data_IF_790220995257
#
_entry.id   IF_790220995257
#
_cell.length_a   1.000
_cell.length_b   1.000
_cell.length_c   1.000
_cell.angle_alpha   90.00
_cell.angle_beta   90.00
_cell.angle_gamma   90.00
#
_symmetry.space_group_name_H-M   'P 1'
#
loop_
_entity.id
_entity.type
_entity.pdbx_description
1 polymer ?
#
# COMPACT_ATOMS: atom_id res chain seq x y z
N UNK A 1 -20.95 -21.76 0.55
CA UNK A 1 -21.08 -20.04 1.46
C UNK A 1 -21.55 -20.76 3.25
N UNK A 2 -19.79 -20.03 4.02
CA UNK A 2 -19.13 -20.16 4.72
C UNK A 2 -20.00 -18.83 5.69
N UNK A 3 -20.63 -18.89 6.75
CA UNK A 3 -21.37 -17.54 7.26
C UNK A 3 -19.95 -16.98 8.12
N UNK A 4 -19.05 -18.15 8.75
CA UNK A 4 -18.30 -17.54 9.60
C UNK A 4 -16.94 -16.84 8.96
N UNK A 5 -16.78 -17.02 8.12
CA UNK A 5 -15.55 -16.53 7.36
C UNK A 5 -16.20 -14.89 6.76
N UNK A 6 -17.34 -14.98 6.67
CA UNK A 6 -17.95 -13.24 5.95
C UNK A 6 -18.33 -11.89 7.64
N UNK A 7 -18.47 -10.99 6.98
CA UNK A 7 -19.10 -9.72 8.47
C UNK A 7 -19.65 -9.20 7.89
N UNK A 8 -20.34 -8.55 8.43
CA UNK A 8 -21.57 -7.17 7.86
C UNK A 8 -20.92 -6.66 7.62
N UNK A 9 -21.42 -5.86 6.23
CA UNK A 9 -20.37 -4.73 5.49
C UNK A 9 -21.04 -3.50 5.80
N UNK A 10 -22.14 -3.18 6.52
CA UNK A 10 -23.28 -1.86 6.76
C UNK A 10 -22.71 -1.06 7.64
N UNK A 11 -22.02 -0.33 7.69
CA UNK A 11 -21.13 0.96 8.03
C UNK A 11 -22.03 1.29 9.38
N UNK A 12 -23.16 1.18 9.70
CA UNK A 12 -24.31 1.45 10.40
C UNK A 12 -24.82 0.49 11.32
N UNK A 13 -23.71 -0.71 11.65
CA UNK A 13 -24.10 -1.72 11.89
C UNK A 13 -23.20 -1.88 13.14
N UNK A 14 -23.42 -2.43 14.18
CA UNK A 14 -22.63 -2.96 15.27
C UNK A 14 -21.64 -3.56 15.50
N UNK A 15 -22.37 -4.87 14.64
CA UNK A 15 -21.66 -5.86 14.11
C UNK A 15 -20.59 -5.83 13.17
N UNK A 16 -20.68 -4.92 12.53
CA UNK A 16 -19.62 -4.41 11.27
C UNK A 16 -18.12 -5.17 10.96
N UNK A 17 -17.91 -5.67 10.25
CA UNK A 17 -16.53 -5.67 10.20
C UNK A 17 -15.86 -7.17 11.25
N UNK A 18 -17.14 -7.77 11.99
CA UNK A 18 -16.09 -8.57 12.63
C UNK A 18 -16.81 -9.90 12.20
N UNK A 19 -15.62 -10.94 12.27
CA UNK A 19 -16.07 -12.78 11.64
C UNK A 19 -16.47 -13.42 13.19
N UNK A 20 -16.93 -14.53 12.46
CA UNK A 20 -16.50 -15.83 13.67
C UNK A 20 -17.71 -15.62 14.86
N UNK A 21 -18.50 -14.20 15.10
CA UNK A 21 -19.65 -13.68 16.21
C UNK A 21 -21.02 -15.01 15.79
N UNK A 22 -21.07 -15.16 15.13
CA UNK A 22 -22.47 -16.14 14.61
C UNK A 22 -23.61 -15.27 14.36
N UNK A 23 -23.41 -13.77 13.95
CA UNK A 23 -24.25 -12.84 13.54
C UNK A 23 -24.43 -12.64 12.35
N UNK A 24 -23.73 -13.44 11.58
CA UNK A 24 -24.66 -13.81 9.73
C UNK A 24 -24.71 -14.55 9.58
N UNK A 25 -26.18 -15.60 8.80
CA UNK A 25 -26.66 -16.19 8.10
C UNK A 25 -26.58 -16.31 6.86
N UNK A 26 -27.09 -17.82 6.64
CA UNK A 26 -27.35 -17.74 4.85
C UNK A 26 -28.53 -17.13 4.82
N UNK A 27 -28.95 -15.90 3.75
CA UNK A 27 -30.44 -15.61 3.17
C UNK A 27 -30.65 -16.67 2.03
N UNK A 28 -29.71 -16.24 1.03
CA UNK A 28 -30.35 -17.64 -0.07
C UNK A 28 -28.82 -18.14 -0.92
N UNK A 29 -29.02 -19.21 -0.60
CA UNK A 29 -27.94 -20.36 -1.31
C UNK A 29 -27.66 -20.00 -2.82
N UNK A 30 -29.20 -19.87 -3.71
CA UNK A 30 -29.51 -19.93 -4.89
C UNK A 30 -28.41 -18.29 -5.46
N UNK A 31 -29.26 -17.30 -5.01
CA UNK A 31 -28.78 -15.80 -5.19
C UNK A 31 -27.65 -15.43 -4.59
N UNK A 32 -26.33 -16.70 -3.71
CA UNK A 32 -25.24 -16.15 -3.17
C UNK A 32 -25.32 -15.09 -1.63
N UNK A 33 -26.67 -14.62 -0.90
CA UNK A 33 -26.63 -13.67 -0.40
C UNK A 33 -26.35 -14.68 0.99
N UNK A 34 -26.52 -13.21 1.83
CA UNK A 34 -25.98 -13.13 3.48
C UNK A 34 -27.05 -12.82 4.02
N UNK A 35 -27.40 -12.92 5.19
CA UNK A 35 -28.19 -11.98 6.30
C UNK A 35 -27.88 -11.39 7.32
N UNK A 36 -27.59 -10.36 7.67
CA UNK A 36 -26.14 -9.63 9.09
C UNK A 36 -28.07 -10.42 10.37
N UNK A 37 -27.74 -10.62 11.70
CA UNK A 37 -28.65 -10.65 12.48
C UNK A 37 -29.01 -9.58 13.36
N UNK A 38 -28.17 -8.40 13.43
CA UNK A 38 -27.46 -7.55 14.00
C UNK A 38 -28.75 -6.48 13.85
N UNK A 39 -28.37 -6.16 11.89
CA UNK A 39 -29.23 -5.33 11.18
C UNK A 39 -29.84 -5.45 10.39
N UNK A 40 -30.50 -6.89 10.58
CA UNK A 40 -31.27 -7.47 9.09
C UNK A 40 -31.63 -7.04 8.21
N UNK A 41 -30.29 -6.80 7.69
CA UNK A 41 -29.83 -6.54 6.28
C UNK A 41 -29.10 -7.88 5.36
N UNK A 42 -29.14 -7.86 4.28
CA UNK A 42 -28.92 -8.51 3.41
C UNK A 42 -27.91 -8.14 2.48
N UNK A 43 -26.77 -9.02 1.84
CA UNK A 43 -25.78 -8.33 1.06
C UNK A 43 -25.42 -9.38 0.67
N UNK A 44 -24.98 -9.89 -0.45
CA UNK A 44 -24.19 -10.61 -1.52
C UNK A 44 -22.84 -11.19 -1.34
N UNK A 45 -22.21 -12.33 -1.52
CA UNK A 45 -21.10 -12.67 -1.56
C UNK A 45 -20.10 -11.95 -2.32
N UNK A 46 -20.26 -11.20 -2.99
CA UNK A 46 -19.29 -10.29 -4.17
C UNK A 46 -19.27 -8.76 -2.94
N UNK A 47 -20.22 -8.54 -2.40
CA UNK A 47 -20.19 -7.50 -1.68
C UNK A 47 -18.74 -6.93 -1.23
N UNK A 48 -18.71 -5.48 -1.39
CA UNK A 48 -17.14 -5.06 -0.74
C UNK A 48 -15.79 -5.75 -1.94
N UNK A 49 -16.31 -6.14 -2.55
CA UNK A 49 -15.53 -6.67 -3.77
C UNK A 49 -15.16 -6.04 -5.41
N UNK A 50 -14.18 -6.39 -5.87
CA UNK A 50 -14.20 -5.77 -7.60
C UNK A 50 -15.63 -6.43 -8.44
N UNK A 51 -16.20 -7.77 -7.88
CA UNK A 51 -17.11 -7.98 -8.65
C UNK A 51 -18.77 -8.05 -8.21
N UNK A 52 -18.89 -7.07 -7.66
CA UNK A 52 -19.85 -6.98 -7.16
C UNK A 52 -20.67 -5.81 -8.16
N UNK A 53 -21.64 -6.19 -8.07
CA UNK A 53 -22.51 -5.31 -9.58
C UNK A 53 -22.34 -5.92 -10.94
N UNK A 54 -21.24 -6.98 -11.12
CA UNK A 54 -20.85 -6.87 -12.51
C UNK A 54 -21.51 -8.09 -12.90
N UNK A 55 -21.85 -7.57 -14.21
CA UNK A 55 -22.01 -8.99 -15.09
C UNK A 55 -21.46 -9.93 -15.78
N UNK A 56 -20.54 -9.54 -16.31
CA UNK A 56 -19.37 -9.96 -17.28
C UNK A 56 -18.74 -11.10 -15.88
N UNK A 57 -18.55 -12.43 -16.31
CA UNK A 57 -17.88 -13.26 -15.63
C UNK A 57 -16.84 -12.89 -14.97
N UNK A 58 -16.62 -12.97 -13.62
CA UNK A 58 -15.17 -12.88 -13.06
C UNK A 58 -13.83 -13.34 -13.53
N UNK A 59 -13.62 -14.62 -14.45
CA UNK A 59 -12.54 -15.27 -14.74
C UNK A 59 -12.10 -14.11 -15.71
N UNK A 60 -12.96 -13.19 -16.76
CA UNK A 60 -12.70 -12.28 -18.23
C UNK A 60 -12.16 -11.09 -17.09
N UNK A 61 -13.03 -10.71 -16.08
CA UNK A 61 -12.28 -9.54 -15.49
C UNK A 61 -10.99 -9.80 -14.84
N UNK A 62 -11.04 -11.11 -14.20
CA UNK A 62 -9.23 -11.37 -13.98
C UNK A 62 -8.20 -10.94 -14.53
N UNK A 63 -8.59 -11.90 -16.08
CA UNK A 63 -8.35 -12.17 -17.04
C UNK A 63 -7.25 -10.45 -17.41
N UNK A 64 -8.65 -9.67 -17.80
CA UNK A 64 -8.14 -8.69 -17.99
C UNK A 64 -7.69 -7.23 -17.46
N UNK A 65 -7.57 -7.43 -15.71
CA UNK A 65 -7.04 -6.61 -14.93
C UNK A 65 -6.16 -7.34 -14.76
N UNK A 66 -5.65 -8.49 -15.12
CA UNK A 66 -4.50 -9.22 -14.67
C UNK A 66 -2.98 -8.24 -16.00
N UNK A 67 -3.90 -8.40 -16.87
CA UNK A 67 -3.19 -7.79 -18.93
C UNK A 67 -2.84 -6.84 -18.17
N UNK A 68 -3.48 -5.86 -17.82
CA UNK A 68 -3.47 -3.97 -16.81
C UNK A 68 -2.89 -4.42 -16.11
N UNK A 69 -2.69 -4.76 -15.33
CA UNK A 69 -1.97 -4.77 -13.96
C UNK A 69 -0.38 -5.59 -14.21
N UNK A 70 0.43 -6.09 -15.60
CA UNK A 70 1.41 -5.94 -16.00
C UNK A 70 1.74 -5.80 -16.92
N UNK A 71 1.05 -4.38 -17.89
CA UNK A 71 1.55 -3.04 -18.70
C UNK A 71 0.66 -3.63 -20.27
N UNK A 72 0.52 -5.01 -20.26
CA UNK A 72 -0.43 -4.75 -21.35
C UNK A 72 -1.21 -3.36 -22.23
N UNK A 73 -0.74 -3.60 -23.21
CA UNK A 73 -1.29 -2.27 -23.87
C UNK A 73 -2.71 -1.91 -24.22
N UNK A 74 -3.88 -1.16 -23.78
CA UNK A 74 -5.17 -0.92 -23.58
C UNK A 74 -5.59 -1.50 -25.22
N UNK A 75 -4.97 -1.24 -25.87
CA UNK A 75 -5.62 -1.22 -26.89
C UNK A 75 -5.59 -2.70 -27.73
N UNK A 76 -4.19 -3.48 -27.14
CA UNK A 76 -4.59 -4.97 -27.69
C UNK A 76 -5.27 -5.68 -26.98
N UNK A 77 -5.88 -4.97 -25.82
CA UNK A 77 -6.90 -6.43 -24.74
C UNK A 77 -8.14 -5.93 -25.67
N UNK A 78 -8.45 -4.35 -26.28
CA UNK A 78 -9.73 -3.97 -26.58
C UNK A 78 -9.78 -4.71 -27.62
N UNK A 79 -8.73 -5.15 -28.93
CA UNK A 79 -8.75 -5.91 -30.02
C UNK A 79 -8.85 -7.35 -29.74
N UNK A 80 -8.22 -7.95 -29.20
CA UNK A 80 -8.17 -9.36 -28.42
C UNK A 80 -9.45 -9.79 -28.04
N UNK A 81 -10.42 -8.69 -27.50
CA UNK A 81 -11.41 -9.41 -26.13
C UNK A 81 -12.68 -8.60 -26.36
N UNK A 82 -12.83 -7.93 -27.36
CA UNK A 82 -14.08 -7.22 -27.91
C UNK A 82 -14.55 -6.02 -26.99
N UNK A 83 -13.94 -5.53 -25.75
CA UNK A 83 -14.44 -4.93 -24.71
C UNK A 83 -14.53 -3.21 -25.41
N UNK A 84 -15.32 -2.94 -25.00
CA UNK A 84 -15.34 -0.97 -24.99
C UNK A 84 -14.43 -0.85 -23.83
N UNK A 85 -13.88 0.36 -24.69
CA UNK A 85 -12.77 1.12 -23.48
C UNK A 85 -13.30 1.90 -22.04
N UNK A 86 -14.39 2.14 -21.90
CA UNK A 86 -15.48 2.36 -20.83
C UNK A 86 -15.40 1.83 -19.91
N UNK A 87 -15.67 -0.14 -20.50
CA UNK A 87 -15.94 -0.77 -19.82
C UNK A 87 -15.12 -1.61 -19.14
N UNK A 88 -13.10 -1.92 -19.61
CA UNK A 88 -12.71 -1.61 -18.98
C UNK A 88 -11.54 -0.40 -17.83
N UNK A 89 -11.95 0.61 -18.36
CA UNK A 89 -11.54 2.07 -17.51
C UNK A 89 -12.66 1.90 -16.70
N UNK A 90 -13.57 1.29 -16.25
CA UNK A 90 -14.51 1.07 -14.84
C UNK A 90 -13.73 -0.29 -14.19
N UNK A 91 -13.03 -1.44 -14.76
CA UNK A 91 -12.49 -2.40 -14.28
C UNK A 91 -11.28 -1.90 -13.61
N UNK A 92 -10.53 -1.09 -14.48
CA UNK A 92 -9.29 -0.21 -14.07
C UNK A 92 -9.61 0.83 -12.58
N UNK A 93 -10.66 1.14 -12.82
CA UNK A 93 -10.59 1.99 -11.50
C UNK A 93 -11.09 1.40 -10.02
N UNK A 94 -12.23 0.18 -10.04
CA UNK A 94 -12.75 -0.92 -9.23
C UNK A 94 -11.52 -1.44 -8.93
N UNK A 95 -10.37 -2.08 -9.98
CA UNK A 95 -9.66 -2.62 -9.19
C UNK A 95 -7.59 -1.84 -8.45
N UNK A 96 -8.29 -0.80 -8.93
CA UNK A 96 -7.40 0.56 -8.15
C UNK A 96 -7.67 0.69 -6.82
N UNK A 97 -9.32 1.37 -6.44
CA UNK A 97 -9.66 1.64 -5.44
C UNK A 97 -9.37 0.34 -4.45
N UNK A 98 -9.92 -1.11 -5.10
CA UNK A 98 -9.55 -2.23 -4.62
C UNK A 98 -8.29 -2.54 -3.45
N UNK A 99 -7.45 -2.33 -4.64
CA UNK A 99 -6.10 -2.15 -4.55
C UNK A 99 -5.23 -1.28 -3.43
N UNK A 100 -5.99 -0.20 -3.80
CA UNK A 100 -5.69 1.16 -2.69
C UNK A 100 -6.23 0.63 -1.15
N UNK A 101 -7.72 0.25 -1.30
CA UNK A 101 -8.44 -0.33 0.19
C UNK A 101 -7.56 -1.82 1.15
N UNK A 102 -7.10 -2.50 0.18
CA UNK A 102 -6.29 -3.88 0.58
C UNK A 102 -4.91 -3.20 0.97
N UNK A 103 -4.17 -2.26 0.59
CA UNK A 103 -3.06 -1.60 0.93
C UNK A 103 -2.86 -1.12 2.16
N UNK A 104 -4.54 -0.18 2.10
CA UNK A 104 -4.31 0.46 3.70
C UNK A 104 -5.15 -0.70 4.72
N UNK A 105 -5.02 -1.19 4.48
CA UNK A 105 -5.62 -2.55 5.36
C UNK A 105 -4.51 -3.16 5.96
N UNK A 106 -3.97 -4.12 5.04
CA UNK A 106 -2.61 -5.05 5.26
C UNK A 106 -1.54 -4.36 5.20
N UNK A 107 -1.24 -3.42 4.55
CA UNK A 107 0.04 -2.86 4.58
C UNK A 107 0.47 -1.47 5.50
N UNK A 108 -0.80 -0.75 5.57
CA UNK A 108 -0.20 0.64 5.85
C UNK A 108 -0.48 0.59 7.88
N UNK A 109 0.26 -0.77 8.62
CA UNK A 109 -0.05 -1.21 9.75
C UNK A 109 1.68 -0.83 10.48
N UNK A 110 1.41 -0.88 11.32
CA UNK A 110 2.86 -0.10 11.98
C UNK A 110 3.87 -1.57 12.25
N UNK A 111 5.15 -1.92 11.72
CA UNK A 111 5.97 -2.49 12.08
C UNK A 111 7.28 -2.10 11.73
N UNK A 112 8.50 -2.94 12.35
CA UNK A 112 9.72 -2.42 12.06
C UNK A 112 9.88 -2.30 10.68
N UNK A 113 10.58 -1.01 9.90
CA UNK A 113 10.40 -0.82 8.50
C UNK A 113 12.45 -1.26 8.49
N UNK A 114 13.36 -0.87 9.48
CA UNK A 114 14.40 -0.79 9.45
C UNK A 114 15.35 -0.19 8.60
N UNK A 115 15.23 0.07 7.24
CA UNK A 115 15.49 0.67 6.20
C UNK A 115 14.22 0.87 5.58
N UNK A 116 13.98 1.94 4.59
CA UNK A 116 13.36 2.65 3.51
C UNK A 116 13.79 3.82 2.55
N UNK A 117 13.61 3.32 1.40
CA UNK A 117 13.93 3.89 0.50
C UNK A 117 12.65 4.72 -0.41
N UNK A 118 13.00 6.29 -0.90
CA UNK A 118 11.59 6.87 -1.09
C UNK A 118 12.51 8.00 -2.73
N UNK A 119 11.63 8.29 -3.54
CA UNK A 119 12.06 8.57 -4.68
C UNK A 119 10.73 9.41 -5.33
N UNK A 120 11.01 9.85 -6.34
CA UNK A 120 10.04 10.74 -6.93
C UNK A 120 10.40 10.39 -8.46
N UNK A 121 9.20 10.28 -9.60
CA UNK A 121 8.83 9.82 -10.57
C UNK A 121 8.13 10.96 -11.28
N UNK A 122 8.41 11.57 -11.79
CA UNK A 122 8.28 12.32 -13.10
C UNK A 122 7.02 11.76 -14.19
N UNK A 123 6.13 12.23 -13.94
CA UNK A 123 4.90 11.75 -14.91
C UNK A 123 4.31 12.61 -16.16
N UNK A 124 4.05 12.19 -17.54
CA UNK A 124 3.48 13.00 -18.40
C UNK A 124 2.37 13.10 -18.27
N UNK A 125 1.21 13.76 -18.15
CA UNK A 125 0.05 14.26 -18.47
C UNK A 125 -0.17 15.01 -19.46
N UNK A 126 -1.97 14.58 -20.09
CA UNK A 126 -2.34 15.59 -21.41
C UNK A 126 -2.16 16.77 -20.55
N UNK A 127 -1.33 17.61 -21.43
CA UNK A 127 -0.93 19.19 -21.27
C UNK A 127 -0.68 19.78 -19.83
N UNK A 128 0.06 18.89 -19.20
CA UNK A 128 0.82 19.35 -17.66
C UNK A 128 1.86 18.50 -17.46
N UNK A 129 2.40 18.15 -16.37
CA UNK A 129 3.64 17.25 -15.49
C UNK A 129 2.62 17.12 -14.33
N UNK A 130 2.65 15.49 -13.67
CA UNK A 130 2.64 15.27 -12.43
C UNK A 130 3.76 14.71 -11.55
N UNK A 131 3.59 14.77 -10.55
CA UNK A 131 5.13 13.73 -9.74
C UNK A 131 4.15 12.79 -8.91
N UNK A 132 4.64 11.52 -9.12
CA UNK A 132 4.34 10.35 -8.60
C UNK A 132 5.74 9.73 -7.13
N UNK A 133 5.52 9.99 -6.10
CA UNK A 133 6.56 10.17 -5.03
C UNK A 133 6.43 8.62 -4.13
N UNK A 134 6.86 7.50 -3.96
CA UNK A 134 6.80 5.90 -3.76
C UNK A 134 7.86 5.62 -2.81
N UNK A 135 7.61 4.95 -1.43
CA UNK A 135 8.85 4.40 -0.78
C UNK A 135 8.67 2.89 -0.90
N UNK A 136 9.77 2.79 -0.39
CA UNK A 136 9.60 0.94 -0.57
C UNK A 136 10.49 0.57 0.96
N UNK A 137 10.48 -0.69 1.12
CA UNK A 137 10.83 -1.48 2.40
C UNK A 137 12.33 -2.01 2.46
N UNK A 138 13.40 -1.87 2.24
CA UNK A 138 14.45 -2.15 1.46
C UNK A 138 14.49 -3.66 1.91
N UNK A 139 14.42 -4.36 3.17
CA UNK A 139 14.74 -5.34 3.52
C UNK A 139 13.62 -6.59 2.66
N UNK A 140 12.42 -6.29 2.59
CA UNK A 140 11.24 -7.29 2.12
C UNK A 140 11.01 -6.88 0.83
N UNK A 141 12.13 -5.81 -0.08
CA UNK A 141 11.14 -5.25 -1.08
C UNK A 141 9.68 -4.75 -1.30
N UNK A 142 8.47 -4.66 0.03
CA UNK A 142 7.73 -4.43 -0.25
C UNK A 142 7.40 -2.96 -0.12
N UNK A 143 6.73 -2.53 -1.51
CA UNK A 143 6.21 -1.30 -1.66
C UNK A 143 5.37 -0.73 -0.32
N UNK A 144 5.62 0.39 -0.42
CA UNK A 144 4.85 1.62 1.39
C UNK A 144 3.49 2.34 0.31
N UNK A 145 3.36 2.24 -0.75
CA UNK A 145 2.67 2.99 -1.63
C UNK A 145 2.97 4.56 -1.67
N UNK A 146 2.21 5.23 -2.49
CA UNK A 146 2.59 6.73 -2.85
C UNK A 146 2.08 7.46 -2.84
N UNK A 147 2.32 8.89 -3.61
CA UNK A 147 1.30 9.98 -3.68
C UNK A 147 1.30 10.48 -4.91
N UNK A 148 0.33 10.81 -5.53
CA UNK A 148 0.34 12.18 -6.80
C UNK A 148 0.62 13.22 -6.64
N UNK A 149 0.89 14.32 -7.47
CA UNK A 149 0.67 16.05 -7.08
C UNK A 149 1.20 16.45 -8.34
N UNK A 150 0.48 17.45 -8.77
CA UNK A 150 0.84 18.01 -10.16
C UNK A 150 2.22 19.14 -9.56
N UNK A 151 2.50 19.05 -8.25
CA UNK A 151 4.13 19.54 -8.12
C UNK A 151 4.75 18.99 -7.73
N UNK A 152 6.01 18.99 -8.10
CA UNK A 152 7.10 18.61 -6.95
C UNK A 152 7.63 19.54 -5.57
N UNK A 153 6.79 19.10 -4.87
CA UNK A 153 7.06 20.22 -3.86
C UNK A 153 7.32 19.47 -2.32
N UNK A 154 7.32 20.13 -0.94
CA UNK A 154 6.87 20.12 0.03
C UNK A 154 6.01 18.93 0.55
N UNK A 155 4.94 19.47 -0.23
CA UNK A 155 4.01 18.38 0.14
C UNK A 155 3.47 17.63 -0.23
N UNK A 156 3.65 17.27 -1.80
CA UNK A 156 4.02 15.76 -1.92
C UNK A 156 4.97 14.84 -0.94
N UNK A 157 6.15 14.93 -0.62
CA UNK A 157 7.66 14.86 -0.45
C UNK A 157 6.44 14.82 1.56
N UNK A 158 5.98 15.49 1.65
CA UNK A 158 5.47 15.23 3.64
C UNK A 158 4.27 14.41 3.58
N UNK A 159 3.10 14.06 2.96
CA UNK A 159 2.29 13.50 2.15
C UNK A 159 2.68 11.55 2.18
N UNK A 160 3.89 11.39 1.68
CA UNK A 160 4.73 10.58 1.43
C UNK A 160 5.41 9.74 2.74
N UNK A 161 5.86 10.71 3.53
CA UNK A 161 6.35 10.78 4.68
C UNK A 161 5.91 10.31 5.73
N UNK A 162 4.78 11.01 5.82
CA UNK A 162 3.44 10.68 6.80
C UNK A 162 3.13 9.08 6.38
N UNK A 163 2.86 8.90 5.37
CA UNK A 163 2.67 7.50 5.43
C UNK A 163 3.35 6.19 5.44
N UNK A 164 5.05 6.89 5.54
CA UNK A 164 6.00 6.02 6.48
C UNK A 164 5.72 6.18 7.55
N UNK A 165 5.52 7.35 8.24
CA UNK A 165 5.19 7.50 9.98
C UNK A 165 4.09 6.51 10.21
N UNK A 166 3.09 6.67 9.31
CA UNK A 166 2.24 5.48 9.94
C UNK A 166 2.60 4.29 9.93
N UNK A 167 3.32 3.72 9.42
CA UNK A 167 3.56 2.41 8.96
C UNK A 167 4.68 1.57 9.85
N UNK A 168 5.27 3.14 10.45
CA UNK A 168 6.37 2.46 11.41
C UNK A 168 6.27 2.37 12.64
N UNK A 169 6.56 1.27 13.21
CA UNK A 169 6.82 1.56 14.71
C UNK A 169 8.19 1.91 15.04
N UNK A 170 8.41 2.38 16.50
CA UNK A 170 9.13 2.72 17.51
C UNK A 170 10.30 2.38 17.08
N UNK A 171 10.91 1.68 16.50
CA UNK A 171 12.12 1.22 15.97
C UNK A 171 13.09 1.71 15.14
N UNK A 172 14.51 1.47 15.75
CA UNK A 172 15.54 2.58 15.04
C UNK A 172 15.27 2.13 13.12
N UNK A 173 14.91 3.09 12.07
CA UNK A 173 14.53 3.71 11.47
C UNK A 173 15.61 3.86 10.04
N UNK A 174 16.10 3.85 9.32
CA UNK A 174 17.20 4.32 8.28
C UNK A 174 15.94 4.94 6.74
N UNK A 175 16.27 6.44 6.83
CA UNK A 175 15.10 6.86 5.73
C UNK A 175 16.91 7.25 4.72
N UNK A 176 16.53 6.93 2.75
CA UNK A 176 17.55 7.28 2.45
C UNK A 176 16.62 7.64 0.98
N UNK A 177 17.17 8.98 0.46
CA UNK A 177 16.59 9.58 -0.25
C UNK A 177 17.54 9.98 -1.42
N UNK A 178 17.20 10.59 -2.40
CA UNK A 178 17.94 11.44 -3.46
C UNK A 178 18.76 12.83 -2.71
N UNK A 179 19.38 13.82 -3.13
CA UNK A 179 19.67 15.06 -2.99
C UNK A 179 18.89 15.98 -2.68
N UNK A 180 17.96 15.30 -2.42
CA UNK A 180 16.37 16.47 -2.69
C UNK A 180 16.24 16.95 -1.06
N UNK A 181 16.80 18.66 -1.02
CA UNK A 181 16.89 19.01 0.69
C UNK A 181 15.09 19.03 0.94
N UNK A 182 14.06 19.38 0.34
CA UNK A 182 12.63 18.96 0.72
C UNK A 182 12.88 17.90 1.71
N UNK A 183 13.06 16.72 1.37
CA UNK A 183 13.04 15.27 1.82
C UNK A 183 13.26 15.37 3.43
N UNK A 184 14.61 15.89 3.53
CA UNK A 184 15.44 15.94 5.17
C UNK A 184 14.41 16.45 5.51
N UNK A 185 13.90 17.91 5.39
CA UNK A 185 12.86 19.09 6.22
C UNK A 185 11.68 17.94 6.35
N UNK A 186 11.02 17.67 5.48
CA UNK A 186 10.22 16.69 5.72
C UNK A 186 9.65 15.64 6.61
N UNK A 187 11.42 14.66 6.73
CA UNK A 187 11.32 13.64 7.50
C UNK A 187 11.43 14.06 9.00
N UNK A 188 11.86 15.39 8.89
CA UNK A 188 12.53 16.06 10.41
C UNK A 188 11.43 16.34 11.05
N UNK A 189 10.27 16.86 10.13
CA UNK A 189 8.97 17.86 10.42
C UNK A 189 8.06 16.33 10.84
N UNK A 190 8.10 15.41 10.31
CA UNK A 190 6.89 14.51 10.38
C UNK A 190 7.40 13.49 11.70
N UNK A 191 8.91 13.21 11.68
CA UNK A 191 8.83 12.11 12.99
C UNK A 191 8.81 12.43 14.05
N UNK A 192 7.79 13.18 14.59
CA UNK A 192 7.45 14.12 15.75
C UNK A 192 6.89 13.81 16.71
N UNK A 193 6.37 13.46 17.55
CA UNK A 193 5.11 13.27 18.77
C UNK A 193 4.71 14.48 19.96
N UNK A 194 3.61 14.41 19.79
CA UNK A 194 3.19 15.37 20.48
C UNK A 194 3.60 15.05 22.55
N UNK A 195 4.41 16.19 23.06
CA UNK A 195 4.67 15.94 24.73
C UNK A 195 3.37 16.30 25.06
N UNK A 196 2.74 16.14 25.98
CA UNK A 196 1.66 16.95 27.00
C UNK A 196 2.49 16.82 28.34
N UNK A 197 2.66 18.46 28.62
CA UNK A 197 3.02 18.35 29.98
C UNK A 197 2.03 18.80 31.04
N UNK A 198 0.63 18.78 31.19
CA UNK A 198 -0.35 18.97 31.78
C UNK A 198 -0.51 20.31 31.71
N UNK A 199 0.01 21.21 30.97
CA UNK A 199 -0.16 22.95 31.17
C UNK A 199 -0.84 23.21 29.68
N UNK A 200 -1.75 24.27 29.45
CA UNK A 200 -2.56 24.38 28.72
C UNK A 200 -1.47 24.95 27.62
N UNK A 201 -2.21 25.12 26.13
CA UNK A 201 -1.64 25.43 25.10
C UNK A 201 -0.83 24.01 24.14
N UNK A 202 -0.06 24.88 22.76
CA UNK A 202 0.12 23.87 21.69
C UNK A 202 1.20 22.40 22.86
N UNK A 203 1.22 21.66 22.08
CA UNK A 203 2.01 21.00 23.08
C UNK A 203 3.49 20.55 22.57
N UNK A 204 4.30 20.24 22.93
CA UNK A 204 5.99 20.57 22.38
C UNK A 204 5.87 19.30 21.33
N UNK A 205 6.90 19.21 20.47
CA UNK A 205 6.92 18.44 19.69
C UNK A 205 8.49 17.54 19.86
N UNK A 206 8.60 16.50 20.26
CA UNK A 206 9.86 15.76 20.37
C UNK A 206 10.17 14.62 18.93
N UNK A 207 10.94 15.23 18.46
CA UNK A 207 11.58 13.69 17.60
C UNK A 207 11.83 12.78 18.11
N UNK A 208 11.41 11.61 16.89
CA UNK A 208 11.64 10.29 17.63
C UNK A 208 13.68 10.03 16.91
N UNK A 209 14.28 9.97 18.37
CA UNK A 209 15.90 10.31 18.01
C UNK A 209 16.10 8.66 17.08
N UNK A 210 15.32 7.83 17.18
CA UNK A 210 15.81 6.54 16.50
C UNK A 210 15.56 6.72 14.57
N UNK A 211 15.24 7.74 14.24
CA UNK A 211 15.21 8.31 13.13
C UNK A 211 16.90 8.40 12.53
N UNK A 212 16.93 8.00 11.64
CA UNK A 212 18.10 8.36 10.82
C UNK A 212 18.14 8.91 9.35
N UNK A 213 18.77 9.71 9.06
CA UNK A 213 18.50 10.24 7.47
C UNK A 213 19.72 10.25 6.66
N UNK A 214 19.75 10.03 5.71
CA UNK A 214 20.62 9.42 4.69
C UNK A 214 20.75 9.67 3.27
N UNK A 215 21.32 10.52 2.69
CA UNK A 215 21.14 11.03 1.15
C UNK A 215 22.18 10.47 -0.30
N UNK A 216 21.75 9.45 -1.31
CA UNK A 216 22.36 9.56 -2.25
C UNK A 216 22.60 10.62 -3.77
N UNK A 217 23.77 10.75 -3.50
CA UNK A 217 23.44 12.25 -4.22
C UNK A 217 24.56 11.75 -5.34
N UNK A 218 23.72 12.27 -6.71
CA UNK A 218 24.27 11.58 -7.90
C UNK A 218 24.77 12.63 -8.68
N UNK A 219 26.21 12.81 -8.92
CA UNK A 219 26.32 13.79 -9.98
C UNK A 219 26.26 13.40 -11.59
N UNK A 220 25.99 14.29 -12.84
CA UNK A 220 25.78 13.93 -14.03
C UNK A 220 26.42 14.63 -15.02
N UNK A 221 27.02 14.10 -15.56
CA UNK A 221 27.62 15.01 -16.84
C UNK A 221 27.50 13.97 -18.33
N UNK A 222 27.06 14.82 -19.28
CA UNK A 222 26.81 14.09 -20.33
C UNK A 222 25.53 13.14 -20.40
N UNK A 223 24.95 13.16 -19.26
CA UNK A 223 23.72 11.93 -18.76
C UNK A 223 23.93 10.43 -18.20
N UNK A 224 25.52 10.58 -17.71
CA UNK A 224 26.14 9.55 -17.57
C UNK A 224 26.16 10.16 -15.82
N UNK A 225 26.37 9.25 -15.08
CA UNK A 225 26.75 8.93 -13.68
C UNK A 225 28.04 9.43 -13.83
N UNK A 226 28.76 10.17 -12.96
CA UNK A 226 30.64 10.73 -13.11
C UNK A 226 30.94 10.40 -11.45
N UNK A 227 29.79 10.84 -10.48
CA UNK A 227 29.97 10.81 -8.72
C UNK A 227 28.82 10.04 -8.09
N UNK A 228 29.26 9.64 -7.37
CA UNK A 228 28.12 9.42 -6.18
C UNK A 228 28.72 9.63 -4.81
N UNK A 229 28.36 10.75 -4.32
CA UNK A 229 27.58 11.09 -2.95
C UNK A 229 26.99 10.51 -2.03
N UNK A 230 27.84 9.90 -0.46
CA UNK A 230 26.44 9.43 -0.12
C UNK A 230 27.08 10.11 1.68
N UNK A 231 25.69 11.02 2.01
CA UNK A 231 25.73 11.24 3.30
C UNK A 231 24.77 10.97 4.40
N UNK A 232 25.34 11.18 5.37
CA UNK A 232 24.88 10.67 6.76
C UNK A 232 24.77 12.16 7.43
N UNK A 233 23.21 12.27 7.88
CA UNK A 233 22.42 13.56 7.64
C UNK A 233 22.24 13.58 9.23
N UNK A 234 21.44 12.76 9.47
CA UNK A 234 21.19 12.10 10.80
C UNK A 234 21.66 10.86 11.31
N UNK A 235 21.97 10.96 12.59
CA UNK A 235 22.87 9.28 13.03
C UNK A 235 24.30 9.35 13.40
N UNK A 236 24.66 8.50 13.65
CA UNK A 236 25.86 7.76 13.95
C UNK A 236 26.35 7.22 12.57
N UNK A 237 27.73 7.00 11.80
CA UNK A 237 27.98 6.13 11.24
C UNK A 237 27.78 4.74 11.49
N UNK A 238 28.11 4.11 12.21
CA UNK A 238 27.83 2.80 13.50
C UNK A 238 26.71 2.08 13.34
N UNK A 239 25.59 3.59 14.11
CA UNK A 239 24.12 3.08 13.93
C UNK A 239 23.54 2.81 11.89
N UNK A 240 24.00 3.77 11.55
CA UNK A 240 23.85 3.67 9.54
C UNK A 240 23.91 2.85 9.66
N UNK A 241 25.10 2.19 9.34
CA UNK A 241 25.82 0.98 8.65
C UNK A 241 25.45 -0.39 9.32
N UNK A 242 24.98 -0.29 10.96
CA UNK A 242 24.01 -1.46 11.47
C UNK A 242 22.96 -1.87 10.63
N UNK A 243 21.85 -0.89 10.12
CA UNK A 243 20.72 -0.75 10.01
C UNK A 243 20.97 -1.11 8.30
N UNK A 244 21.52 -0.57 7.81
CA UNK A 244 22.16 -0.77 6.13
C UNK A 244 22.60 -2.45 5.95
N UNK A 245 23.27 -3.22 6.87
CA UNK A 245 23.73 -4.36 6.58
C UNK A 245 22.37 -5.12 7.06
N UNK A 246 21.94 -4.85 7.82
CA UNK A 246 20.88 -5.55 8.09
C UNK A 246 19.59 -5.36 7.19
N UNK A 247 19.26 -4.84 6.22
CA UNK A 247 18.46 -4.04 5.16
C UNK A 247 18.52 -4.79 3.79
N UNK A 248 20.26 -4.51 3.48
CA UNK A 248 20.30 -4.89 2.55
C UNK A 248 21.90 -5.64 2.23
N UNK A 249 22.47 -6.10 2.94
CA UNK A 249 23.64 -6.91 3.33
C UNK A 249 25.01 -5.87 2.55
N UNK A 250 26.14 -6.56 2.28
CA UNK A 250 27.23 -5.81 1.97
C UNK A 250 26.70 -4.33 0.60
N UNK A 251 28.38 -3.67 0.59
CA UNK A 251 27.76 -2.39 -0.35
C UNK A 251 27.22 -1.53 0.45
N UNK A 252 27.80 -0.13 -0.14
CA UNK A 252 27.22 1.32 0.79
C UNK A 252 25.49 1.58 0.59
N UNK A 253 25.60 2.95 0.92
CA UNK A 253 24.22 3.43 0.94
C UNK A 253 23.91 3.58 -0.28
N UNK A 254 22.75 3.70 -1.02
CA UNK A 254 22.27 3.29 -2.51
C UNK A 254 20.39 3.65 -2.22
N UNK A 255 19.93 3.77 -3.35
CA UNK A 255 18.79 4.04 -3.82
C UNK A 255 18.27 3.12 -4.63
N UNK A 256 19.24 2.04 -4.96
CA UNK A 256 18.77 0.66 -5.84
C UNK A 256 17.40 0.32 -5.62
N UNK A 257 16.93 -0.45 -4.57
CA UNK A 257 15.99 -1.37 -4.33
C UNK A 257 14.75 0.32 -4.83
N UNK A 258 14.82 1.29 -4.40
CA UNK A 258 13.45 1.99 -4.91
C UNK A 258 13.40 2.23 -6.41
N UNK A 259 14.61 2.48 -7.19
CA UNK A 259 15.02 3.11 -8.35
C UNK A 259 14.40 1.59 -9.36
N UNK A 260 14.76 0.43 -8.53
CA UNK A 260 14.18 -0.65 -9.71
C UNK A 260 12.68 -1.13 -9.39
N UNK A 261 12.19 -0.68 -8.11
CA UNK A 261 10.67 -0.19 -8.03
C UNK A 261 9.85 0.36 -8.93
N UNK A 262 10.42 1.90 -8.98
CA UNK A 262 10.43 2.69 -10.30
C UNK A 262 10.44 2.44 -11.54
N UNK A 263 11.23 1.28 -12.10
CA UNK A 263 11.51 1.11 -13.39
C UNK A 263 10.32 -0.05 -13.74
N UNK A 264 9.87 -1.04 -12.55
CA UNK A 264 8.65 -1.96 -12.81
C UNK A 264 7.62 -0.89 -13.19
N UNK A 265 6.84 0.18 -12.21
CA UNK A 265 6.38 1.01 -12.80
C UNK A 265 6.30 1.93 -14.02
N UNK A 266 7.22 2.00 -14.19
CA UNK A 266 7.10 2.81 -15.70
C UNK A 266 7.15 1.52 -16.65
N UNK A 267 7.58 0.07 -16.38
CA UNK A 267 6.72 -0.97 -17.28
C UNK A 267 5.69 -1.18 -17.21
N UNK A 268 5.05 -1.59 -16.23
CA UNK A 268 3.65 -1.97 -16.38
C UNK A 268 2.44 -0.20 -16.21
N UNK A 269 3.48 0.60 -15.97
CA UNK A 269 2.01 1.71 -16.19
C UNK A 269 2.41 2.89 -17.57
N UNK A 270 2.12 2.47 -18.32
CA UNK A 270 2.39 3.32 -19.83
C UNK A 270 2.83 4.97 -19.51
N UNK A 271 1.87 5.77 -19.14
CA UNK A 271 1.98 6.63 -18.72
C UNK A 271 3.70 7.10 -18.37
N UNK A 272 3.75 6.08 -17.32
CA UNK A 272 5.34 6.34 -16.68
C UNK A 272 6.56 6.41 -17.70
N UNK A 273 6.20 5.36 -19.00
CA UNK A 273 7.13 5.00 -19.96
C UNK A 273 7.73 6.29 -20.31
N UNK A 274 9.27 6.63 -20.55
CA UNK A 274 10.28 7.48 -20.62
C UNK A 274 9.42 8.01 -22.67
N UNK A 275 9.46 7.15 -23.58
CA UNK A 275 8.79 7.09 -24.52
C UNK A 275 7.24 6.67 -24.75
N UNK A 276 6.40 7.40 -24.28
CA UNK A 276 4.92 6.81 -24.56
C UNK A 276 4.18 7.96 -25.03
N UNK A 277 2.75 7.37 -26.32
CA UNK A 277 2.00 8.11 -26.39
C UNK A 277 1.13 8.14 -25.50
N UNK A 278 0.37 7.28 -25.10
CA UNK A 278 0.09 6.99 -23.63
C UNK A 278 -0.30 7.80 -22.72
N UNK A 279 -0.55 8.76 -22.85
CA UNK A 279 -0.53 10.07 -21.63
C UNK A 279 -1.59 9.60 -20.64
N UNK A 280 -1.75 10.13 -19.15
CA UNK A 280 -2.32 10.08 -18.44
C UNK A 280 -3.48 11.30 -19.06
N UNK A 281 -4.85 11.09 -18.87
CA UNK A 281 -6.06 12.20 -19.06
C UNK A 281 -6.53 12.76 -17.45
N UNK A 282 -6.16 11.81 -16.58
CA UNK A 282 -6.60 12.12 -15.33
C UNK A 282 -5.71 11.69 -14.15
N UNK A 283 -5.45 12.75 -13.15
CA UNK A 283 -4.50 11.95 -12.37
C UNK A 283 -5.04 10.97 -11.39
N UNK A 284 -6.73 10.79 -11.14
CA UNK A 284 -7.07 9.70 -10.11
C UNK A 284 -6.76 8.50 -11.17
N UNK A 285 -6.43 8.30 -12.38
CA UNK A 285 -6.18 7.06 -13.49
C UNK A 285 -4.53 6.45 -12.99
N UNK A 286 -3.65 8.00 -12.96
CA UNK A 286 -2.41 7.00 -12.23
C UNK A 286 -2.67 6.43 -10.58
N UNK A 287 -3.16 7.42 -9.93
CA UNK A 287 -3.28 6.73 -8.34
C UNK A 287 -3.85 5.34 -8.68
N UNK A 288 -4.99 5.21 -8.98
CA UNK A 288 -5.52 3.93 -9.42
C UNK A 288 -4.61 2.90 -10.18
N UNK A 289 -3.49 3.22 -10.71
CA UNK A 289 -2.82 2.38 -11.62
C UNK A 289 -1.52 2.18 -10.60
N UNK A 290 -0.92 3.07 -9.92
CA UNK A 290 -0.17 3.01 -8.82
C UNK A 290 -0.89 2.20 -7.84
N UNK A 291 -1.79 2.32 -7.45
CA UNK A 291 -2.88 1.22 -6.31
C UNK A 291 -2.43 0.25 -6.92
N UNK A 292 -3.29 -0.40 -8.05
CA UNK A 292 -3.16 -1.60 -8.62
C UNK A 292 -1.82 -2.42 -8.90
N UNK A 293 -0.99 -1.78 -9.70
CA UNK A 293 0.50 -2.35 -9.61
C UNK A 293 1.35 -2.27 -8.72
N UNK A 294 1.13 -1.38 -8.00
CA UNK A 294 1.76 -1.63 -6.01
C UNK A 294 1.48 -2.98 -5.79
N UNK A 295 -0.10 -3.30 -5.40
CA UNK A 295 -0.74 -4.25 -4.53
C UNK A 295 -0.15 -5.70 -5.38
N UNK A 296 -0.83 -5.89 -6.73
CA UNK A 296 -0.03 -6.77 -6.94
C UNK A 296 1.16 -7.59 -7.41
N UNK A 297 2.03 -6.32 -7.46
CA UNK A 297 3.65 -6.87 -6.97
C UNK A 297 3.89 -6.73 -5.76
N UNK A 298 2.93 -6.39 -4.94
CA UNK A 298 3.72 -6.31 -3.43
C UNK A 298 3.13 -8.08 -3.10
N UNK A 299 1.62 -8.51 -3.66
CA UNK A 299 0.96 -9.73 -3.69
C UNK A 299 1.03 -10.99 -4.46
N UNK A 300 0.76 -10.31 -5.61
CA UNK A 300 0.96 -11.55 -6.80
C UNK A 300 2.06 -11.73 -7.61
N UNK A 301 3.20 -10.91 -7.32
CA UNK A 301 4.06 -11.05 -7.78
C UNK A 301 5.98 -11.55 -7.50
N UNK A 302 6.25 -12.91 -7.24
CA UNK A 302 7.20 -13.08 -6.79
C UNK A 302 8.78 -12.12 -7.19
N UNK A 303 9.42 -12.21 -6.51
CA UNK A 303 10.79 -10.93 -6.36
C UNK A 303 12.33 -11.92 -6.25
N UNK A 304 12.88 -11.76 -7.27
CA UNK A 304 13.96 -13.10 -7.22
C UNK A 304 15.01 -12.70 -6.24
N UNK A 305 15.27 -11.07 -5.63
CA UNK A 305 16.23 -11.28 -4.35
C UNK A 305 15.62 -11.68 -3.22
N UNK A 306 14.37 -11.75 -3.16
CA UNK A 306 13.37 -12.67 -1.94
C UNK A 306 13.70 -14.23 -1.58
N UNK A 307 14.26 -14.97 -2.90
CA UNK A 307 14.02 -16.07 -2.67
C UNK A 307 14.88 -16.82 -1.73
N UNK A 308 14.19 -17.72 -0.98
CA UNK A 308 15.32 -18.26 0.30
C UNK A 308 15.51 -19.17 -0.85
N UNK A 309 17.34 -19.74 -0.28
CA UNK A 309 17.60 -21.26 -1.10
C UNK A 309 17.26 -22.45 -0.18
N UNK A 310 17.30 -23.59 -0.38
CA UNK A 310 17.12 -24.65 0.32
C UNK A 310 18.28 -24.88 1.17
N UNK A 311 17.71 -25.01 2.73
CA UNK A 311 18.40 -24.84 3.86
C UNK A 311 19.27 -26.67 4.11
N UNK A 312 20.29 -26.90 4.24
CA UNK A 312 21.13 -28.19 4.73
C UNK A 312 19.97 -28.78 5.79
N UNK A 313 18.96 -28.18 6.48
CA UNK A 313 17.98 -28.23 7.48
C UNK A 313 16.82 -28.79 7.04
N UNK A 314 16.50 -29.24 5.98
CA UNK A 314 15.06 -30.05 5.20
C UNK A 314 14.25 -28.74 4.87
N UNK A 315 14.61 -27.73 4.59
CA UNK A 315 13.75 -26.87 4.02
C UNK A 315 13.81 -26.49 2.96
N UNK A 316 12.89 -26.83 2.27
CA UNK A 316 12.85 -26.31 0.59
C UNK A 316 12.88 -25.15 0.33
N UNK A 317 13.34 -24.72 -0.98
CA UNK A 317 13.86 -23.63 -1.73
C UNK A 317 12.23 -22.53 -1.91
N UNK A 318 11.99 -21.82 -2.18
CA UNK A 318 11.28 -20.72 -1.54
C UNK A 318 10.99 -19.65 -2.57
N UNK A 319 9.79 -19.46 -3.14
CA UNK A 319 9.63 -17.83 -4.17
C UNK A 319 8.80 -17.51 -3.38
N UNK A 320 9.18 -16.15 -2.87
CA UNK A 320 8.46 -15.14 -2.19
C UNK A 320 8.32 -13.83 -2.47
N UNK A 321 7.15 -13.34 -2.23
CA UNK A 321 6.76 -12.05 -2.70
C UNK A 321 6.87 -11.13 -1.55
N UNK A 322 6.91 -9.76 -1.92
CA UNK A 322 6.84 -8.68 -0.77
C UNK A 322 6.34 -8.38 0.55
N UNK A 323 5.07 -9.02 -0.04
CA UNK A 323 4.06 -8.81 1.70
C UNK A 323 4.53 -10.34 2.28
N UNK A 324 4.77 -11.65 1.49
CA UNK A 324 5.34 -12.81 2.28
C UNK A 324 6.59 -12.52 2.94
N UNK A 325 7.53 -12.03 2.18
CA UNK A 325 8.54 -11.72 3.21
C UNK A 325 8.65 -10.64 4.22
N UNK A 326 7.52 -9.46 4.04
CA UNK A 326 7.26 -8.82 5.15
C UNK A 326 5.96 -9.37 6.25
N UNK A 327 5.70 -10.66 6.15
CA UNK A 327 4.64 -11.94 7.18
C UNK A 327 3.54 -11.07 7.16
N UNK A 328 3.13 -10.54 6.31
CA UNK A 328 1.89 -10.42 5.60
C UNK A 328 0.58 -10.93 5.29
N UNK A 329 1.63 -11.85 4.21
CA UNK A 329 0.78 -13.60 3.99
C UNK A 329 1.71 -14.65 3.99
N UNK A 330 1.37 -15.52 4.18
CA UNK A 330 2.10 -17.25 3.90
C UNK A 330 2.18 -17.54 2.28
N UNK A 331 1.63 -16.97 1.56
CA UNK A 331 1.24 -17.17 -0.06
C UNK A 331 1.08 -16.58 -0.64
N UNK A 332 1.45 -16.59 -1.80
CA UNK A 332 1.48 -15.83 -3.49
C UNK A 332 -0.20 -16.00 -3.47
N UNK A 333 -0.72 -14.89 -3.78
CA UNK A 333 -2.13 -14.40 -3.86
C UNK A 333 -2.17 -14.51 -5.44
N UNK A 334 -3.17 -14.95 -6.26
CA UNK A 334 -3.50 -15.01 -7.35
C UNK A 334 -4.35 -13.14 -7.46
N UNK A 335 -4.62 -12.93 -8.89
CA UNK A 335 -5.07 -11.74 -8.94
C UNK A 335 -6.32 -11.81 -8.43
N UNK A 336 -6.99 -12.80 -8.62
CA UNK A 336 -8.51 -13.24 -8.30
C UNK A 336 -8.45 -12.98 -6.76
N UNK A 337 -7.97 -13.61 -5.82
CA UNK A 337 -7.86 -13.13 -4.51
C UNK A 337 -7.84 -12.14 -4.48
N UNK A 338 -6.82 -11.37 -5.03
CA UNK A 338 -6.52 -9.54 -4.49
C UNK A 338 -8.01 -8.85 -5.14
N UNK A 339 -8.77 -9.49 -6.01
CA UNK A 339 -9.89 -8.46 -6.46
C UNK A 339 -11.34 -9.29 -5.84
N UNK A 340 -11.33 -10.95 -4.99
CA UNK A 340 -12.01 -11.00 -4.26
C UNK A 340 -12.06 -10.76 -2.84
N UNK A 341 -10.74 -9.60 -2.54
CA UNK A 341 -10.25 -10.11 -0.76
C UNK A 341 -11.35 -8.76 -0.39
N UNK A 342 -12.17 -9.13 0.93
CA UNK A 342 -12.80 -8.23 1.69
C UNK A 342 -12.30 -7.78 2.86
N UNK A 343 -12.18 -6.04 2.24
CA UNK A 343 -12.00 -5.06 3.24
C UNK A 343 -12.89 -5.15 4.37
N UNK A 344 -12.59 -5.68 5.98
CA UNK A 344 -13.12 -5.36 6.58
C UNK A 344 -13.77 -3.68 6.85
N UNK A 345 -14.48 -3.20 7.22
CA UNK A 345 -15.60 -1.39 7.80
C UNK A 345 -14.77 -1.69 8.97
N UNK A 346 -13.83 -0.18 9.43
CA UNK A 346 -13.41 0.02 10.65
C UNK A 346 -15.25 -0.60 11.67
N UNK A 347 -14.12 -1.13 13.04
CA UNK A 347 -14.95 -2.01 14.14
C UNK A 347 -15.69 -0.89 14.53
N UNK A 348 -16.91 -1.29 14.70
CA UNK A 348 -17.20 -0.05 15.63
C UNK A 348 -17.44 0.95 17.10
N UNK A 349 -17.18 1.83 17.43
CA UNK A 349 -16.80 2.43 18.40
C UNK A 349 -17.80 3.11 18.92
N UNK A 350 -18.14 2.45 20.44
CA UNK A 350 -18.91 3.67 20.83
C UNK A 350 -18.83 4.88 21.16
N UNK A 351 -19.99 6.09 21.05
CA UNK A 351 -19.72 7.00 20.73
C UNK A 351 -19.27 7.58 22.11
N UNK A 352 -18.22 8.82 22.28
CA UNK A 352 -17.95 9.12 23.51
C UNK A 352 -19.10 10.15 23.87
N UNK A 353 -19.41 9.77 25.06
CA UNK A 353 -20.69 10.28 25.82
C UNK A 353 -19.93 10.86 27.49
N UNK A 354 -20.63 12.13 27.95
CA UNK A 354 -20.13 12.08 29.23
C UNK A 354 -21.07 11.15 30.24
N UNK A 355 -20.93 10.22 31.03
CA UNK A 355 -21.13 9.83 32.32
C UNK A 355 -21.36 8.18 32.16
N UNK A 356 -22.04 7.88 32.88
CA UNK A 356 -22.54 6.27 32.71
C UNK A 356 -22.92 5.79 31.45
N UNK A 357 -22.26 4.99 30.65
CA UNK A 357 -23.73 4.41 29.70
C UNK A 357 -24.57 3.71 29.98
N UNK A 358 -25.79 3.90 29.35
CA UNK A 358 -26.92 2.94 29.35
C UNK A 358 -26.95 1.88 29.30
N UNK A 359 -27.37 1.09 30.17
CA UNK A 359 -27.32 -0.81 30.08
C UNK A 359 -27.29 -1.29 28.55
N UNK A 360 -28.07 -0.29 27.68
CA UNK A 360 -28.30 -1.04 26.19
C UNK A 360 -26.72 -0.49 25.73
N UNK A 361 -26.14 -0.01 26.06
CA UNK A 361 -24.99 1.00 25.17
C UNK A 361 -24.23 -0.58 25.65
N UNK A 362 -24.10 -0.54 26.99
CA UNK A 362 -23.10 -1.54 27.92
C UNK A 362 -23.11 -2.80 27.11
N UNK A 363 -24.24 -3.31 27.11
CA UNK A 363 -24.55 -4.94 26.16
C UNK A 363 -23.36 -4.97 24.86
N UNK A 364 -24.24 -3.82 24.31
CA UNK A 364 -23.26 -3.65 22.46
C UNK A 364 -21.76 -3.25 23.00
N UNK A 365 -21.41 -2.54 24.08
CA UNK A 365 -19.86 -2.75 24.17
C UNK A 365 -19.10 -3.71 24.54
N UNK A 366 -19.69 -4.63 25.78
CA UNK A 366 -19.60 -5.70 25.61
C UNK A 366 -19.55 -7.29 24.76
N UNK A 367 -20.42 -6.57 23.74
CA UNK A 367 -20.50 -7.97 22.59
C UNK A 367 -19.71 -7.44 22.02
N UNK A 368 -19.70 -6.54 21.44
CA UNK A 368 -18.67 -5.69 19.99
C UNK A 368 -17.70 -5.16 19.94
N UNK A 369 -17.06 -5.07 20.89
CA UNK A 369 -16.13 -4.24 21.41
C UNK A 369 -14.72 -4.92 22.50
N UNK A 370 -15.02 -6.00 22.66
CA UNK A 370 -14.33 -7.41 23.58
C UNK A 370 -13.62 -7.53 22.65
#
# INVERSE_FOLDING_TARGET
MDPTTVFCPNGNCHARGQTGKGNIGIHSRKAQRFICHECHKTFSATTGTVFYRLRTAAETVVLIVTLLAHGCPVHAIVAACGFDERTRADWWARSGRQGQAVHAYLVEQPRDLGQVQADELRVKKQGSIVWMAMAMMVKTRLGRGGEVSAQRDMTLIRRLIERVRRCAAHRPLLLCTDGLCSSIRAIRETFRDPVHTGTGGRPRLRPWRHVLIAQVIKRYERRRVVATERRIIDGTPARVETLRRRSQGDGGINTASIERLNATCRERLAPLARRCRALARHTLTLEHGMSLVGTVYNFCTYHASLHLAAHATGMAATNRTPAMAAGITDHCWTVRALLAFHVPPPRWTPPKRRGRPSHILQRLIERWCS
#
